data_IF_608523371327
#
_entry.id   IF_608523371327
#
_cell.length_a   1.000
_cell.length_b   1.000
_cell.length_c   1.000
_cell.angle_alpha   90.00
_cell.angle_beta   90.00
_cell.angle_gamma   90.00
#
_symmetry.space_group_name_H-M   'P 1'
#
loop_
_entity.id
_entity.type
_entity.pdbx_description
1 polymer ?
#
# COMPACT_ATOMS: atom_id res chain seq x y z
N UNK A 1 16.74 -56.44 -54.74
CA UNK A 1 16.93 -55.40 -53.95
C UNK A 1 16.09 -53.81 -53.60
N UNK A 2 15.22 -53.92 -54.56
CA UNK A 2 14.42 -52.78 -53.78
C UNK A 2 13.64 -52.73 -52.28
N UNK A 3 13.05 -53.98 -52.39
CA UNK A 3 12.25 -54.74 -51.61
C UNK A 3 13.01 -54.60 -49.90
N UNK A 4 14.43 -54.73 -49.69
CA UNK A 4 14.91 -54.75 -48.49
C UNK A 4 14.95 -52.77 -48.18
N UNK A 5 15.67 -52.54 -48.90
CA UNK A 5 15.82 -50.98 -48.34
C UNK A 5 14.34 -50.12 -48.57
N UNK A 6 12.93 -50.77 -48.64
CA UNK A 6 11.78 -49.84 -48.07
C UNK A 6 11.75 -50.44 -46.53
N UNK A 7 11.82 -51.80 -46.17
CA UNK A 7 11.75 -52.19 -44.74
C UNK A 7 13.11 -51.80 -43.68
N UNK A 8 13.82 -51.03 -44.51
CA UNK A 8 14.82 -50.16 -43.51
C UNK A 8 14.22 -48.69 -42.94
N UNK A 9 13.60 -48.50 -44.32
CA UNK A 9 12.93 -46.42 -44.03
C UNK A 9 11.98 -46.74 -43.25
N UNK A 10 11.16 -47.88 -43.23
CA UNK A 10 10.30 -48.13 -42.22
C UNK A 10 10.29 -47.97 -41.15
N UNK A 11 11.26 -49.24 -40.48
CA UNK A 11 12.12 -49.19 -38.94
C UNK A 11 12.81 -48.02 -38.68
N UNK A 12 13.47 -47.08 -39.36
CA UNK A 12 14.59 -45.82 -38.62
C UNK A 12 12.82 -44.68 -38.58
N UNK A 13 11.74 -44.59 -39.23
CA UNK A 13 10.54 -43.72 -39.05
C UNK A 13 9.86 -44.17 -37.70
N UNK A 14 9.81 -45.35 -37.23
CA UNK A 14 9.09 -45.39 -35.56
C UNK A 14 9.93 -45.48 -34.44
N UNK A 15 11.45 -45.39 -34.80
CA UNK A 15 12.68 -45.30 -32.97
C UNK A 15 12.51 -43.55 -32.68
N UNK A 16 12.40 -42.81 -34.23
CA UNK A 16 11.71 -41.22 -33.61
C UNK A 16 11.02 -40.72 -33.35
N UNK A 17 9.73 -41.87 -32.92
CA UNK A 17 8.17 -40.90 -32.20
C UNK A 17 8.05 -41.19 -30.87
N UNK A 18 8.88 -41.78 -30.75
CA UNK A 18 8.86 -42.41 -29.02
C UNK A 18 9.31 -41.71 -28.14
N UNK A 19 10.66 -40.78 -28.24
CA UNK A 19 11.25 -39.87 -27.25
C UNK A 19 10.62 -38.62 -26.78
N UNK A 20 9.84 -38.51 -27.65
CA UNK A 20 9.39 -36.76 -27.89
C UNK A 20 8.05 -36.92 -27.21
N UNK A 21 7.60 -38.01 -27.18
CA UNK A 21 6.20 -38.46 -26.00
C UNK A 21 6.41 -38.34 -25.04
N UNK A 22 7.50 -39.15 -24.23
CA UNK A 22 8.04 -39.32 -23.38
C UNK A 22 8.37 -38.08 -22.09
N UNK A 23 9.55 -37.54 -23.18
CA UNK A 23 9.60 -36.00 -22.40
C UNK A 23 8.38 -35.25 -22.54
N UNK A 24 7.21 -35.64 -23.51
CA UNK A 24 6.21 -34.17 -23.47
C UNK A 24 5.40 -34.65 -22.39
N UNK A 25 5.19 -35.84 -21.53
CA UNK A 25 4.93 -36.26 -20.63
C UNK A 25 5.51 -35.97 -19.08
N UNK A 26 6.57 -36.36 -19.06
CA UNK A 26 7.38 -35.88 -18.63
C UNK A 26 7.21 -34.44 -17.90
N UNK A 27 7.27 -33.66 -18.99
CA UNK A 27 7.64 -31.97 -19.11
C UNK A 27 5.66 -31.69 -18.09
N UNK A 28 4.39 -32.41 -18.54
CA UNK A 28 3.36 -32.27 -17.89
C UNK A 28 3.37 -32.99 -16.69
N UNK A 29 3.80 -33.86 -16.20
CA UNK A 29 3.41 -33.97 -14.91
C UNK A 29 4.78 -33.19 -13.68
N UNK A 30 5.45 -32.62 -14.00
CA UNK A 30 6.21 -31.45 -13.40
C UNK A 30 5.05 -30.03 -13.26
N UNK A 31 4.68 -29.98 -14.40
CA UNK A 31 3.36 -28.52 -14.57
C UNK A 31 2.45 -29.14 -13.47
N UNK A 32 1.87 -30.27 -13.44
CA UNK A 32 0.97 -30.98 -12.20
C UNK A 32 1.07 -30.96 -11.43
N UNK A 33 2.98 -31.19 -11.00
CA UNK A 33 2.68 -30.99 -9.61
C UNK A 33 3.26 -29.82 -9.05
N UNK A 34 3.79 -28.68 -10.03
CA UNK A 34 4.02 -27.57 -9.23
C UNK A 34 2.68 -26.89 -9.54
N UNK A 35 1.34 -27.27 -9.74
CA UNK A 35 0.33 -26.49 -9.76
C UNK A 35 0.12 -27.07 -8.16
N UNK A 36 0.33 -27.61 -7.36
CA UNK A 36 0.25 -28.11 -6.34
C UNK A 36 0.63 -26.87 -5.09
N UNK A 37 1.36 -26.35 -5.64
CA UNK A 37 2.30 -25.12 -5.07
C UNK A 37 1.70 -23.83 -5.47
N UNK A 38 0.85 -23.50 -6.13
CA UNK A 38 0.26 -22.24 -6.54
C UNK A 38 0.30 -21.49 -4.89
N UNK A 39 0.38 -20.16 -5.40
CA UNK A 39 0.33 -19.15 -4.04
C UNK A 39 -1.33 -19.60 -3.66
N UNK A 40 -2.15 -19.58 -3.88
CA UNK A 40 -3.86 -19.91 -4.06
C UNK A 40 -3.38 -20.94 -2.84
N UNK A 41 -2.76 -22.07 -3.29
CA UNK A 41 -3.29 -23.72 -2.44
C UNK A 41 -2.27 -23.33 -1.38
N UNK A 42 -0.80 -22.87 -1.18
CA UNK A 42 -0.36 -22.61 -0.36
C UNK A 42 -1.03 -22.19 0.65
N UNK A 43 -1.62 -20.64 0.57
CA UNK A 43 -2.45 -19.63 1.23
C UNK A 43 -3.51 -20.79 1.87
N UNK A 44 -3.98 -21.86 1.24
CA UNK A 44 -4.90 -23.10 2.23
C UNK A 44 -4.42 -23.63 3.00
N UNK A 45 -2.89 -24.28 2.87
CA UNK A 45 -2.52 -25.34 3.85
C UNK A 45 -1.05 -24.68 4.65
N UNK A 46 -0.93 -23.10 4.18
CA UNK A 46 -0.19 -22.35 5.31
C UNK A 46 -1.02 -21.48 6.18
N UNK A 47 -0.80 -21.82 7.91
CA UNK A 47 -0.99 -20.65 8.66
C UNK A 47 -0.10 -19.83 9.00
N UNK A 48 -0.75 -18.81 10.26
CA UNK A 48 0.38 -18.21 10.54
C UNK A 48 1.70 -18.68 11.38
N UNK A 49 2.45 -18.29 10.38
CA UNK A 49 4.47 -18.53 11.25
C UNK A 49 4.54 -17.61 11.86
N UNK A 50 4.38 -16.19 12.03
CA UNK A 50 4.70 -15.78 13.10
C UNK A 50 3.02 -14.97 13.96
N UNK A 51 3.45 -13.89 14.81
CA UNK A 51 2.87 -12.92 15.02
C UNK A 51 3.18 -11.56 15.02
N UNK A 52 2.16 -10.96 14.51
CA UNK A 52 2.22 -9.41 14.18
C UNK A 52 1.49 -8.21 15.36
N UNK A 53 2.59 -8.32 16.36
CA UNK A 53 1.73 -7.32 17.28
C UNK A 53 1.45 -6.28 17.09
N UNK A 54 -0.06 -6.06 17.95
CA UNK A 54 -0.79 -4.50 17.44
C UNK A 54 -0.92 -4.07 19.11
N UNK A 55 0.56 -3.18 19.23
CA UNK A 55 0.50 -2.82 20.59
C UNK A 55 -0.73 -1.44 20.61
N UNK A 56 -1.21 -1.75 22.16
CA UNK A 56 -2.31 -0.90 22.66
C UNK A 56 -1.26 0.90 23.14
N UNK A 57 -2.04 1.45 22.73
CA UNK A 57 -1.51 2.86 23.01
C UNK A 57 -0.94 3.17 24.56
N UNK A 58 -1.82 2.79 25.40
CA UNK A 58 -1.27 2.52 26.60
C UNK A 58 -0.87 1.50 26.91
N UNK A 59 0.15 1.15 28.06
CA UNK A 59 0.43 -0.29 28.90
C UNK A 59 1.43 -1.01 27.80
N UNK A 60 1.23 -1.74 28.22
CA UNK A 60 2.16 -2.96 27.83
C UNK A 60 1.41 -4.14 26.98
N UNK A 61 0.15 -3.82 26.90
CA UNK A 61 -0.41 -5.78 26.25
C UNK A 61 -0.74 -4.79 24.57
N UNK A 62 -1.02 -5.95 24.30
CA UNK A 62 -1.31 -6.05 23.04
C UNK A 62 -2.11 -6.77 22.22
N UNK A 63 -2.61 -7.42 21.18
CA UNK A 63 -3.55 -7.51 20.26
C UNK A 63 -3.24 -8.51 19.23
N UNK A 64 -3.17 -9.47 18.38
CA UNK A 64 -3.13 -9.97 17.08
C UNK A 64 -3.97 -11.26 16.97
N UNK A 65 -4.04 -11.20 15.55
CA UNK A 65 -4.65 -12.14 14.40
C UNK A 65 -4.26 -13.18 14.37
N UNK A 66 -4.65 -14.66 14.42
CA UNK A 66 -3.79 -15.95 13.90
C UNK A 66 -4.64 -16.57 13.73
N UNK A 67 -4.38 -17.10 11.96
CA UNK A 67 -4.38 -17.83 11.46
C UNK A 67 -4.61 -19.21 11.36
N UNK A 68 -5.42 -20.10 11.93
CA UNK A 68 -5.72 -21.47 11.80
C UNK A 68 -6.42 -22.17 11.19
N UNK A 69 -6.24 -23.79 10.96
CA UNK A 69 -6.81 -24.60 10.09
C UNK A 69 -8.60 -23.93 10.14
N UNK A 70 -9.14 -23.77 11.33
CA UNK A 70 -10.21 -24.06 11.35
C UNK A 70 -10.79 -22.37 11.46
N UNK A 71 -9.97 -21.60 10.97
CA UNK A 71 -10.63 -19.58 10.40
C UNK A 71 -9.15 -18.99 11.46
N UNK A 72 -9.97 -17.98 11.14
CA UNK A 72 -9.11 -17.05 12.00
C UNK A 72 -9.34 -16.57 13.74
N UNK A 73 -8.39 -16.59 14.58
CA UNK A 73 -9.03 -16.20 16.06
C UNK A 73 -8.07 -14.95 16.00
N UNK A 74 -8.26 -14.13 17.25
CA UNK A 74 -7.64 -13.33 17.96
C UNK A 74 -7.55 -12.99 19.37
N UNK A 75 -6.18 -12.69 19.70
CA UNK A 75 -5.94 -12.92 21.15
C UNK A 75 -5.00 -11.59 21.49
N UNK A 76 -5.78 -11.13 23.28
CA UNK A 76 -5.31 -10.03 23.37
C UNK A 76 -4.05 -10.80 24.56
N UNK A 77 -2.74 -10.05 24.63
CA UNK A 77 -1.80 -10.44 25.53
C UNK A 77 -1.46 -9.44 26.36
N UNK A 78 -1.56 -9.68 27.44
CA UNK A 78 -0.55 -9.33 28.67
C UNK A 78 1.07 -9.44 29.03
N UNK A 79 2.30 -9.22 28.94
CA UNK A 79 3.53 -10.08 28.81
C UNK A 79 3.59 -9.53 30.65
N UNK A 80 3.50 -8.33 30.86
CA UNK A 80 3.91 -8.53 32.04
C UNK A 80 2.62 -9.27 32.95
N UNK A 81 1.40 -8.96 33.44
CA UNK A 81 0.82 -10.52 34.07
C UNK A 81 0.77 -11.44 33.42
N UNK A 82 1.19 -11.94 32.00
CA UNK A 82 1.77 -13.43 31.43
C UNK A 82 0.59 -13.95 31.31
N UNK A 83 -0.66 -13.51 30.58
CA UNK A 83 -2.15 -13.88 30.37
C UNK A 83 -1.73 -13.42 28.62
N UNK A 84 -2.87 -14.71 28.38
CA UNK A 84 -3.33 -14.65 26.75
C UNK A 84 -4.65 -14.62 27.01
N UNK A 85 -5.78 -14.06 26.38
CA UNK A 85 -7.34 -14.55 26.23
C UNK A 85 -7.36 -14.33 24.99
N UNK A 86 -8.36 -14.94 24.48
CA UNK A 86 -9.46 -14.60 23.09
C UNK A 86 -9.69 -12.97 23.59
N UNK A 87 -9.75 -12.28 22.44
CA UNK A 87 -10.79 -11.24 22.07
C UNK A 87 -11.98 -11.39 21.65
N UNK A 88 -12.30 -11.99 21.12
CA UNK A 88 -13.69 -12.47 21.09
C UNK A 88 -13.87 -14.23 21.49
N UNK A 89 -15.07 -14.16 21.92
CA UNK A 89 -16.13 -15.59 22.17
C UNK A 89 -16.73 -15.45 20.52
N UNK A 90 -16.13 -16.22 19.48
CA UNK A 90 -16.39 -16.15 17.97
C UNK A 90 -17.68 -16.88 17.79
N UNK A 91 -18.49 -18.06 18.56
CA UNK A 91 -19.78 -18.06 18.73
C UNK A 91 -20.92 -16.67 19.27
N UNK A 92 -20.44 -16.55 20.54
CA UNK A 92 -21.24 -15.52 20.35
C UNK A 92 -21.45 -14.22 19.47
N UNK A 93 -19.83 -13.63 19.23
CA UNK A 93 -20.00 -12.60 18.45
C UNK A 93 -20.76 -13.04 16.95
N UNK A 94 -20.73 -14.21 16.00
CA UNK A 94 -21.46 -14.65 15.14
C UNK A 94 -23.02 -14.86 15.11
N UNK A 95 -23.29 -15.05 16.24
CA UNK A 95 -24.96 -15.20 16.38
C UNK A 95 -25.25 -13.40 17.00
N UNK A 96 -24.90 -12.96 17.65
CA UNK A 96 -24.96 -11.49 17.62
C UNK A 96 -25.04 -10.66 16.46
N UNK A 97 -23.96 -11.11 15.29
CA UNK A 97 -24.39 -10.26 14.11
C UNK A 97 -25.05 -10.92 12.80
N UNK A 98 -25.23 -12.32 13.41
CA UNK A 98 -26.35 -12.98 12.28
C UNK A 98 -27.73 -12.16 12.54
N UNK A 99 -27.96 -12.37 14.08
CA UNK A 99 -29.16 -11.36 14.56
C UNK A 99 -29.47 -9.90 13.95
N UNK A 100 -28.19 -9.32 13.94
CA UNK A 100 -28.41 -7.75 13.73
C UNK A 100 -28.06 -7.74 11.78
N UNK A 101 -27.72 -8.67 10.97
CA UNK A 101 -27.35 -8.71 9.81
C UNK A 101 -28.45 -9.59 8.87
N UNK A 102 -28.82 -10.09 9.62
CA UNK A 102 -29.89 -11.23 9.20
C UNK A 102 -29.15 -11.90 7.72
N UNK A 103 -27.97 -12.17 8.26
CA UNK A 103 -26.89 -13.21 7.48
C UNK A 103 -26.29 -14.19 8.40
N UNK A 104 -26.65 -15.64 7.95
CA UNK A 104 -25.87 -16.48 8.62
C UNK A 104 -24.04 -16.05 8.73
N UNK A 105 -23.85 -16.37 9.76
CA UNK A 105 -22.28 -16.82 9.76
C UNK A 105 -22.32 -17.59 10.86
N UNK A 106 -20.87 -18.26 10.72
CA UNK A 106 -20.39 -19.15 11.92
C UNK A 106 -19.13 -18.88 12.69
N UNK A 107 -18.94 -19.14 13.54
CA UNK A 107 -17.24 -18.89 14.23
C UNK A 107 -16.09 -18.98 13.27
N UNK A 108 -15.90 -20.06 12.68
CA UNK A 108 -15.28 -20.84 11.83
C UNK A 108 -14.93 -19.70 10.15
N UNK A 109 -15.90 -18.90 9.95
CA UNK A 109 -15.92 -18.32 8.93
C UNK A 109 -16.47 -16.57 8.89
N UNK A 110 -16.21 -16.37 9.93
CA UNK A 110 -16.32 -14.74 10.50
C UNK A 110 -15.79 -13.89 9.81
N UNK A 111 -15.79 -13.11 8.92
CA UNK A 111 -15.31 -12.58 7.92
C UNK A 111 -14.54 -10.73 8.29
N UNK A 112 -14.51 -11.09 9.92
CA UNK A 112 -13.91 -9.77 10.19
C UNK A 112 -12.45 -9.06 9.63
N UNK A 113 -12.95 -7.95 9.09
CA UNK A 113 -11.92 -7.23 8.60
C UNK A 113 -11.48 -5.75 9.34
N UNK A 114 -10.54 -5.18 8.91
CA UNK A 114 -10.48 -3.67 9.36
C UNK A 114 -10.57 -3.85 11.07
N UNK A 115 -9.94 -4.49 11.48
CA UNK A 115 -9.95 -4.77 13.22
C UNK A 115 -9.39 -3.95 13.50
N UNK A 116 -9.71 -3.02 14.22
CA UNK A 116 -8.72 -1.47 15.10
C UNK A 116 -9.22 -1.69 16.41
N UNK A 117 -8.13 -0.88 17.55
CA UNK A 117 -8.33 -0.90 18.62
C UNK A 117 -8.43 0.76 18.77
N UNK A 118 -9.47 1.13 19.81
CA UNK A 118 -9.70 2.25 19.83
C UNK A 118 -8.64 2.65 20.93
N UNK A 119 -8.54 4.32 21.50
CA UNK A 119 -7.20 4.42 22.03
C UNK A 119 -7.60 4.35 23.62
N UNK A 120 -8.71 4.06 23.77
CA UNK A 120 -9.13 3.28 25.51
C UNK A 120 -8.48 2.13 24.95
N UNK A 121 -8.16 1.47 24.53
CA UNK A 121 -7.21 0.06 24.84
C UNK A 121 -8.73 -0.84 24.86
N UNK A 122 -10.24 -0.62 25.21
CA UNK A 122 -11.02 -1.39 25.36
C UNK A 122 -12.03 -1.70 24.11
N UNK A 123 -12.13 -0.77 23.54
CA UNK A 123 -13.18 -0.64 22.21
C UNK A 123 -12.19 -1.21 21.24
N UNK A 124 -12.92 -2.23 20.20
CA UNK A 124 -12.49 -2.68 18.95
C UNK A 124 -13.59 -2.29 17.49
N UNK A 125 -13.18 -1.65 16.81
CA UNK A 125 -14.07 -1.45 15.24
C UNK A 125 -14.07 -2.50 14.73
N UNK A 126 -14.87 -2.92 13.65
CA UNK A 126 -14.36 -3.77 12.53
C UNK A 126 -15.50 -3.90 11.25
N UNK A 127 -15.27 -4.44 10.82
CA UNK A 127 -16.37 -4.44 9.06
C UNK A 127 -16.70 -5.91 9.22
N UNK A 128 -17.43 -6.51 8.50
CA UNK A 128 -18.20 -7.48 8.11
C UNK A 128 -18.52 -7.36 6.55
N UNK A 129 -18.18 -7.91 5.50
CA UNK A 129 -18.88 -8.12 4.31
C UNK A 129 -19.95 -8.85 4.02
N UNK A 130 -21.54 -8.96 4.19
CA UNK A 130 -22.78 -9.64 4.13
C UNK A 130 -22.16 -10.25 2.88
N UNK A 131 -23.02 -12.05 2.61
CA UNK A 131 -23.15 -12.42 1.87
C UNK A 131 -24.18 -12.14 0.53
N UNK A 132 -24.59 -11.20 1.52
CA UNK A 132 -26.38 -10.57 0.22
C UNK A 132 -25.93 -9.44 -0.79
N UNK A 133 -26.11 -9.28 -2.07
CA UNK A 133 -26.29 -8.15 -2.76
C UNK A 133 -26.57 -6.82 -2.00
N UNK A 134 -26.08 -5.75 -1.66
CA UNK A 134 -26.52 -4.47 -1.45
C UNK A 134 -27.84 -4.40 -2.55
N UNK A 135 -28.49 -3.70 -2.36
CA UNK A 135 -29.85 -3.18 -3.13
C UNK A 135 -29.37 -2.32 -4.07
N UNK A 136 -29.67 -2.50 -5.54
CA UNK A 136 -29.11 -1.63 -6.68
C UNK A 136 -29.59 -0.40 -6.31
N UNK A 137 -28.93 1.25 -6.22
CA UNK A 137 -29.28 2.42 -6.38
C UNK A 137 -29.29 2.61 -7.96
N UNK A 138 -30.35 2.58 -8.22
CA UNK A 138 -30.75 2.66 -10.01
C UNK A 138 -29.75 3.85 -10.91
N UNK A 139 -28.82 4.87 -10.18
CA UNK A 139 -28.11 5.08 -11.18
C UNK A 139 -26.66 4.64 -11.44
N UNK A 140 -26.15 3.27 -10.86
CA UNK A 140 -24.77 3.11 -11.22
C UNK A 140 -24.87 1.79 -12.19
N UNK A 141 -24.87 1.83 -13.35
CA UNK A 141 -25.06 1.26 -14.16
C UNK A 141 -24.00 0.07 -14.54
N UNK A 142 -22.79 0.47 -14.41
CA UNK A 142 -21.24 -0.08 -15.07
C UNK A 142 -20.29 -0.89 -13.37
N UNK A 143 -20.98 -0.90 -12.63
CA UNK A 143 -20.01 -1.56 -11.67
C UNK A 143 -21.07 -3.16 -10.82
N UNK A 144 -20.07 -3.88 -10.98
CA UNK A 144 -20.68 -5.63 -11.06
C UNK A 144 -21.20 -4.67 -9.46
N UNK A 145 -22.21 -6.27 -8.90
CA UNK A 145 -23.04 -6.45 -7.59
C UNK A 145 -22.12 -6.08 -6.51
N UNK A 146 -22.26 -4.92 -5.56
CA UNK A 146 -21.62 -4.75 -4.68
C UNK A 146 -22.10 -5.11 -3.21
N UNK A 147 -21.87 -5.95 -3.02
CA UNK A 147 -21.90 -6.51 -1.49
C UNK A 147 -21.77 -5.63 0.07
N UNK A 148 -23.21 -5.71 0.46
CA UNK A 148 -23.54 -4.85 1.90
C UNK A 148 -22.40 -4.90 2.80
N UNK A 149 -21.99 -3.90 3.15
CA UNK A 149 -20.63 -3.72 4.70
C UNK A 149 -21.17 -3.24 5.51
N UNK A 150 -21.23 -4.23 6.91
CA UNK A 150 -22.17 -4.05 8.19
C UNK A 150 -20.24 -3.42 8.76
N UNK A 151 -20.52 -2.36 10.04
CA UNK A 151 -19.29 -1.71 10.98
C UNK A 151 -20.19 -2.39 12.20
N UNK A 152 -19.39 -2.91 13.05
CA UNK A 152 -19.14 -2.90 14.28
C UNK A 152 -18.57 -2.17 15.44
N UNK A 153 -18.76 -2.09 16.25
CA UNK A 153 -18.24 -1.63 17.51
C UNK A 153 -18.12 -2.70 18.81
N UNK A 154 -17.33 -3.09 19.09
CA UNK A 154 -16.85 -3.89 20.40
C UNK A 154 -16.33 -3.53 21.55
N UNK A 155 -17.28 -3.94 22.71
CA UNK A 155 -16.29 -3.45 23.93
C UNK A 155 -16.07 -4.90 24.68
N UNK A 156 -14.81 -4.87 24.60
CA UNK A 156 -14.16 -6.02 25.02
C UNK A 156 -14.18 -6.90 26.60
N UNK A 157 -14.18 -5.45 27.85
CA UNK A 157 -14.34 -6.05 29.02
C UNK A 157 -15.89 -6.14 29.29
N UNK A 158 -16.92 -6.06 28.47
CA UNK A 158 -18.38 -6.23 28.37
C UNK A 158 -18.93 -7.32 27.18
N UNK A 159 -17.91 -7.55 26.61
CA UNK A 159 -18.61 -8.70 25.41
C UNK A 159 -19.73 -7.56 24.49
N UNK A 160 -20.17 -6.69 24.25
CA UNK A 160 -20.90 -6.32 24.53
C UNK A 160 -20.78 -5.73 22.57
N UNK A 161 -21.39 -6.47 21.16
CA UNK A 161 -21.00 -5.56 20.12
C UNK A 161 -22.80 -4.34 20.10
N UNK A 162 -21.84 -3.95 19.43
CA UNK A 162 -23.33 -2.53 18.93
C UNK A 162 -22.96 -2.30 17.36
N UNK A 163 -23.75 -2.30 16.19
CA UNK A 163 -23.69 -1.85 15.05
C UNK A 163 -23.89 -0.26 14.91
N UNK A 164 -22.88 0.07 13.98
CA UNK A 164 -22.67 1.33 13.85
C UNK A 164 -23.27 1.69 11.98
N UNK A 165 -24.51 2.62 12.32
CA UNK A 165 -25.46 2.57 11.66
C UNK A 165 -24.53 3.32 9.66
N UNK A 166 -23.57 4.16 10.69
CA UNK A 166 -22.73 4.73 9.46
C UNK A 166 -21.37 4.70 10.00
N UNK A 167 -20.79 3.96 8.64
CA UNK A 167 -19.08 4.46 9.04
C UNK A 167 -18.42 5.95 9.17
N UNK A 168 -17.88 6.48 10.07
CA UNK A 168 -17.20 7.46 10.41
C UNK A 168 -16.45 7.76 8.92
N UNK A 169 -17.27 8.61 7.78
CA UNK A 169 -15.95 8.48 6.77
C UNK A 169 -14.88 8.89 7.38
N UNK A 170 -13.75 7.90 7.25
CA UNK A 170 -12.68 8.52 7.01
C UNK A 170 -12.44 9.74 5.63
N UNK A 171 -11.90 10.43 5.94
CA UNK A 171 -12.12 11.95 4.71
C UNK A 171 -11.09 11.12 3.66
N UNK A 172 -11.09 10.61 2.96
CA UNK A 172 -10.31 10.20 1.59
C UNK A 172 -10.06 11.48 0.61
N UNK A 173 -8.43 11.45 1.01
CA UNK A 173 -7.82 12.80 0.48
C UNK A 173 -7.18 11.90 -0.85
N UNK A 174 -7.44 12.74 -1.75
CA UNK A 174 -6.50 12.02 -2.98
C UNK A 174 -4.56 11.90 -2.62
N UNK A 175 -4.56 11.27 -3.33
CA UNK A 175 -3.31 10.81 -3.13
C UNK A 175 -2.28 11.78 -3.59
N UNK A 176 -2.60 13.04 -4.37
CA UNK A 176 -1.28 13.58 -4.13
C UNK A 176 -1.18 15.21 -2.90
N UNK A 177 -2.35 15.22 -2.31
CA UNK A 177 -2.81 15.77 -0.95
C UNK A 177 -2.06 15.82 0.15
N UNK A 178 -1.33 16.28 0.63
CA UNK A 178 -0.46 16.06 1.50
C UNK A 178 -0.68 17.49 2.88
N UNK A 179 -1.62 17.40 3.93
CA UNK A 179 -2.15 17.61 4.58
C UNK A 179 -0.83 18.03 6.01
N UNK A 180 -0.90 19.42 6.45
CA UNK A 180 -0.26 19.73 7.72
C UNK A 180 -0.89 19.19 8.89
N UNK A 181 -0.25 18.80 10.08
CA UNK A 181 -0.77 18.36 10.95
C UNK A 181 -2.04 19.00 11.55
N UNK A 182 -2.29 20.44 11.39
CA UNK A 182 -2.83 21.20 11.78
C UNK A 182 -4.18 21.15 11.04
N UNK A 183 -4.32 20.85 9.81
CA UNK A 183 -5.31 20.59 8.81
C UNK A 183 -5.46 22.03 7.60
N UNK A 184 -4.34 23.05 7.58
CA UNK A 184 -4.66 23.98 7.30
C UNK A 184 -4.24 24.77 5.99
N UNK A 185 -3.05 23.73 5.90
CA UNK A 185 -2.49 23.85 4.56
C UNK A 185 -2.06 22.33 4.20
N UNK A 186 -2.05 22.50 2.65
CA UNK A 186 -2.16 21.63 1.69
C UNK A 186 -0.62 21.80 0.99
N UNK A 187 0.30 20.89 0.85
CA UNK A 187 1.58 20.54 -0.30
C UNK A 187 1.26 19.50 -1.00
N UNK A 188 1.67 19.39 -2.36
CA UNK A 188 2.06 18.57 -3.40
C UNK A 188 3.16 18.85 -4.59
N UNK A 189 3.29 18.57 -5.51
CA UNK A 189 3.75 18.73 -6.64
C UNK A 189 3.52 19.30 -7.66
N UNK A 190 3.68 20.17 -8.53
CA UNK A 190 3.08 20.92 -9.74
C UNK A 190 4.67 20.98 -10.51
N UNK A 191 4.34 20.25 -11.95
CA UNK A 191 5.09 20.54 -13.08
C UNK A 191 6.66 20.58 -12.29
N UNK A 192 7.23 19.37 -11.59
CA UNK A 192 8.09 18.91 -11.29
C UNK A 192 8.71 19.48 -9.33
N UNK A 193 8.13 20.93 -9.43
CA UNK A 193 7.50 21.90 -8.20
C UNK A 193 6.94 21.55 -7.14
N UNK A 194 7.60 22.50 -6.17
CA UNK A 194 6.45 22.03 -4.53
C UNK A 194 5.50 23.25 -4.88
N UNK A 195 4.21 23.00 -4.24
CA UNK A 195 2.90 24.06 -4.52
C UNK A 195 2.76 23.84 -3.22
N UNK A 196 1.93 25.03 -2.33
CA UNK A 196 0.99 24.68 -1.54
C UNK A 196 -0.38 25.48 -1.58
N UNK A 197 -1.10 25.33 -1.20
CA UNK A 197 -2.64 25.96 -0.90
C UNK A 197 -3.05 25.70 0.66
N UNK A 198 -4.14 26.88 0.31
CA UNK A 198 -4.87 26.47 2.04
C UNK A 198 -5.90 25.42 1.77
N UNK A 199 -6.58 24.93 3.21
CA UNK A 199 -7.25 24.00 3.60
C UNK A 199 -8.53 24.62 2.66
N UNK A 200 -8.79 25.64 2.78
CA UNK A 200 -10.26 26.54 1.91
C UNK A 200 -10.01 26.22 0.23
N UNK A 201 -9.04 26.59 0.14
CA UNK A 201 -8.54 26.81 -1.77
C UNK A 201 -9.03 24.85 -2.09
N UNK A 202 -8.46 24.08 -1.60
CA UNK A 202 -8.50 22.93 -1.17
C UNK A 202 -9.79 22.36 -1.42
N UNK A 203 -10.55 22.61 -0.42
CA UNK A 203 -12.47 22.53 -0.66
C UNK A 203 -12.80 23.03 -1.59
N UNK A 204 -12.57 24.30 -2.58
CA UNK A 204 -12.90 24.38 -3.38
C UNK A 204 -12.80 23.73 -4.54
N UNK A 205 -11.60 23.16 -4.41
CA UNK A 205 -11.14 22.16 -5.41
C UNK A 205 -11.66 20.66 -5.71
N UNK A 206 -12.21 20.68 -4.70
CA UNK A 206 -13.14 19.27 -3.98
C UNK A 206 -14.51 19.41 -4.59
N UNK A 207 -15.00 20.53 -4.90
CA UNK A 207 -16.19 20.84 -5.45
C UNK A 207 -16.02 21.59 -6.96
N UNK A 208 -14.90 21.57 -7.54
CA UNK A 208 -14.89 21.71 -8.75
C UNK A 208 -13.43 21.98 -8.88
N UNK A 209 -12.85 21.41 -9.55
CA UNK A 209 -11.02 20.72 -9.72
C UNK A 209 -10.97 21.99 -10.95
N UNK A 210 -11.83 22.79 -11.21
CA UNK A 210 -11.38 23.48 -12.24
C UNK A 210 -11.18 24.78 -11.86
N UNK A 211 -12.22 25.56 -10.53
CA UNK A 211 -12.14 26.60 -9.97
C UNK A 211 -10.79 27.26 -9.89
N UNK A 212 -11.26 28.39 -10.66
CA UNK A 212 -9.87 29.62 -10.99
C UNK A 212 -9.79 30.78 -10.18
N UNK A 213 -10.32 30.28 -8.80
CA UNK A 213 -10.39 31.13 -7.63
C UNK A 213 -9.53 30.58 -6.41
N UNK A 214 -8.80 29.59 -6.66
CA UNK A 214 -7.85 28.77 -5.67
C UNK A 214 -6.73 29.24 -6.86
N UNK A 215 -5.66 29.48 -5.27
CA UNK A 215 -4.47 29.95 -5.29
C UNK A 215 -3.90 29.07 -5.07
N UNK A 216 -2.34 28.89 -5.82
CA UNK A 216 -1.59 27.97 -5.72
C UNK A 216 -0.23 28.80 -5.59
N UNK A 217 0.39 28.68 -4.34
CA UNK A 217 1.82 29.75 -4.03
C UNK A 217 2.61 28.26 -4.41
N UNK A 218 3.27 28.77 -5.17
CA UNK A 218 4.82 27.91 -5.72
C UNK A 218 5.95 28.24 -4.39
N UNK A 219 6.06 26.83 -4.33
CA UNK A 219 7.55 27.09 -3.62
C UNK A 219 9.24 26.84 -3.50
N UNK A 220 9.50 26.18 -4.85
CA UNK A 220 10.48 25.86 -5.37
C UNK A 220 10.48 26.28 -7.07
N UNK A 221 11.44 26.47 -7.64
CA UNK A 221 11.43 26.71 -8.92
C UNK A 221 12.54 25.70 -9.32
N UNK A 222 13.31 25.15 -8.79
CA UNK A 222 14.70 24.25 -9.68
C UNK A 222 14.01 23.13 -9.92
N UNK A 223 12.86 22.50 -10.17
CA UNK A 223 12.40 21.37 -10.49
C UNK A 223 12.98 21.23 -11.96
N UNK A 224 13.67 19.78 -12.45
CA UNK A 224 13.23 20.02 -14.26
C UNK A 224 13.72 18.67 -14.08
N UNK A 225 13.50 17.89 -15.08
CA UNK A 225 13.39 16.67 -15.26
C UNK A 225 14.95 15.39 -14.41
N UNK A 226 14.50 14.71 -13.73
CA UNK A 226 15.13 13.83 -13.25
C UNK A 226 16.14 14.44 -11.81
N UNK A 227 15.83 15.34 -11.30
CA UNK A 227 15.92 16.05 -10.29
C UNK A 227 14.42 17.26 -9.99
N UNK A 228 13.49 16.84 -9.64
CA UNK A 228 12.24 17.44 -9.17
C UNK A 228 11.24 16.50 -8.10
N UNK A 229 9.94 17.07 -7.80
CA UNK A 229 9.02 16.79 -6.73
C UNK A 229 8.14 15.93 -7.89
N UNK A 230 7.16 15.28 -7.43
CA UNK A 230 6.15 14.69 -7.58
C UNK A 230 6.41 13.86 -9.06
N UNK A 231 7.74 12.92 -9.09
CA UNK A 231 8.28 12.02 -10.30
C UNK A 231 7.53 10.79 -9.61
N UNK A 232 6.88 9.93 -10.32
CA UNK A 232 6.38 8.69 -10.24
C UNK A 232 7.77 7.76 -9.57
N UNK A 233 7.39 7.26 -9.16
CA UNK A 233 8.39 5.81 -8.73
C UNK A 233 8.25 4.32 -9.65
N UNK A 234 8.56 5.43 -10.86
CA UNK A 234 7.82 4.17 -12.05
C UNK A 234 9.21 4.16 -13.33
N UNK A 235 9.74 3.06 -13.65
CA UNK A 235 10.50 2.30 -14.29
C UNK A 235 9.38 2.86 -15.81
N UNK A 236 8.72 3.50 -15.91
CA UNK A 236 7.80 3.86 -17.40
C UNK A 236 7.96 5.19 -17.37
N UNK A 237 8.76 5.82 -18.68
CA UNK A 237 8.19 6.71 -19.67
C UNK A 237 7.84 8.05 -19.03
N UNK A 238 9.23 9.03 -18.34
CA UNK A 238 8.57 10.39 -18.02
C UNK A 238 8.17 11.06 -18.58
N UNK A 239 8.11 11.19 -19.57
CA UNK A 239 7.05 12.07 -20.81
C UNK A 239 6.12 13.16 -20.17
N UNK A 240 4.91 12.79 -19.41
CA UNK A 240 4.26 13.10 -18.75
C UNK A 240 4.12 13.77 -17.27
N UNK A 241 5.42 14.14 -16.85
CA UNK A 241 5.61 14.88 -15.75
C UNK A 241 5.20 16.19 -15.54
N UNK A 242 5.32 16.86 -16.46
CA UNK A 242 5.00 18.23 -16.91
C UNK A 242 3.68 19.06 -17.57
N UNK A 243 2.82 18.61 -16.89
CA UNK A 243 1.23 18.46 -17.35
C UNK A 243 -0.32 19.13 -17.24
N UNK A 244 1.20 20.16 -15.77
CA UNK A 244 0.14 20.97 -14.80
C UNK A 244 -0.96 20.09 -14.13
N UNK A 245 -0.66 18.55 -13.91
CA UNK A 245 -1.65 18.20 -12.91
C UNK A 245 -0.73 18.18 -11.16
N UNK A 246 -1.90 18.11 -10.20
CA UNK A 246 -0.98 17.73 -9.15
C UNK A 246 -0.69 16.59 -8.59
N UNK A 247 0.59 16.38 -8.23
CA UNK A 247 0.89 14.93 -7.91
C UNK A 247 1.60 15.01 -6.36
N UNK A 248 1.21 13.73 -5.78
CA UNK A 248 1.72 13.51 -4.55
C UNK A 248 3.10 14.07 -4.51
N UNK A 249 3.91 13.75 -3.25
CA UNK A 249 5.17 14.39 -2.73
C UNK A 249 5.70 13.24 -2.08
N UNK A 250 6.20 12.65 -2.16
CA UNK A 250 6.77 11.20 -1.52
C UNK A 250 7.60 11.71 -0.02
N UNK A 251 7.41 11.22 0.71
CA UNK A 251 8.43 11.53 2.27
C UNK A 251 8.36 12.77 2.75
N UNK A 252 7.02 13.81 1.93
CA UNK A 252 7.10 14.94 3.36
C UNK A 252 7.00 14.63 4.72
N UNK A 253 7.69 15.17 5.76
CA UNK A 253 7.50 15.06 7.33
C UNK A 253 7.74 16.19 7.74
N UNK A 254 6.44 16.67 8.33
CA UNK A 254 5.54 17.47 9.03
C UNK A 254 6.20 17.77 10.66
N UNK A 255 6.57 18.80 10.78
CA UNK A 255 7.19 19.01 12.22
C UNK A 255 5.21 18.98 13.36
N UNK A 256 5.00 18.83 14.51
CA UNK A 256 4.14 18.73 15.27
C UNK A 256 3.54 20.01 15.05
N UNK A 257 3.86 21.02 15.13
CA UNK A 257 3.28 22.43 15.18
C UNK A 257 2.69 23.30 13.78
N UNK A 258 2.95 21.86 12.62
CA UNK A 258 3.06 22.39 11.42
C UNK A 258 3.59 23.96 11.00
N UNK A 259 4.97 24.44 11.89
CA UNK A 259 5.80 24.96 10.96
C UNK A 259 6.79 25.22 9.98
N UNK A 260 7.46 23.81 9.92
CA UNK A 260 8.03 23.36 9.09
C UNK A 260 7.33 21.43 8.48
N UNK A 261 8.09 21.80 7.41
CA UNK A 261 8.41 20.02 7.08
C UNK A 261 9.94 19.73 6.51
N UNK A 262 9.80 18.45 6.27
CA UNK A 262 11.51 18.39 5.39
C UNK A 262 10.94 17.69 4.43
N UNK A 263 11.68 17.47 3.58
CA UNK A 263 11.50 16.30 2.52
C UNK A 263 12.60 15.74 1.22
N UNK A 264 12.95 15.08 1.33
CA UNK A 264 13.94 14.18 -0.08
C UNK A 264 13.78 14.58 -0.94
N UNK A 265 14.52 14.84 -2.12
CA UNK A 265 14.41 15.08 -3.50
C UNK A 265 15.62 14.18 -4.01
N UNK A 266 15.87 13.39 -4.86
CA UNK A 266 16.70 12.66 -5.79
C UNK A 266 17.23 13.21 -6.62
N UNK A 267 18.63 13.44 -6.82
CA UNK A 267 18.95 13.88 -8.16
C UNK A 267 19.57 12.79 -8.92
N UNK A 268 19.10 12.86 -10.08
CA UNK A 268 19.46 11.47 -10.87
C UNK A 268 20.07 12.33 -12.36
N UNK A 269 20.38 12.93 -12.44
CA UNK A 269 20.58 13.95 -13.86
C UNK A 269 21.61 13.74 -14.30
N UNK A 270 22.78 13.37 -13.18
CA UNK A 270 24.30 12.43 -13.87
C UNK A 270 24.55 10.58 -13.60
N UNK A 271 23.00 10.63 -13.43
CA UNK A 271 22.79 8.91 -13.62
C UNK A 271 22.80 8.59 -15.41
N UNK A 272 23.08 7.50 -15.94
CA UNK A 272 23.28 6.93 -17.23
C UNK A 272 21.68 6.43 -17.27
N UNK A 273 21.17 6.75 -18.72
CA UNK A 273 19.93 5.37 -19.03
C UNK A 273 20.51 4.66 -19.29
N UNK A 274 19.29 3.57 -18.42
CA UNK A 274 18.90 2.21 -19.09
C UNK A 274 17.71 1.78 -19.93
N UNK A 275 17.83 1.35 -21.15
CA UNK A 275 17.21 1.41 -22.32
C UNK A 275 16.61 -0.67 -21.93
N UNK A 276 15.55 -0.85 -21.83
CA UNK A 276 14.70 -1.85 -21.97
C UNK A 276 13.54 -1.91 -22.95
N UNK A 277 13.57 -3.13 -23.61
CA UNK A 277 12.36 -3.43 -24.51
C UNK A 277 11.48 -3.97 -23.87
N UNK A 278 10.16 -3.14 -24.02
CA UNK A 278 8.99 -4.12 -23.67
C UNK A 278 8.55 -4.88 -25.01
N UNK A 279 8.86 -6.19 -24.97
CA UNK A 279 8.22 -6.75 -25.61
C UNK A 279 6.99 -7.73 -25.69
N UNK A 280 6.16 -6.72 -24.98
CA UNK A 280 4.90 -7.21 -24.47
C UNK A 280 3.76 -6.30 -24.86
N UNK A 281 4.47 -5.20 -25.12
CA UNK A 281 3.60 -3.56 -25.78
C UNK A 281 3.11 -4.36 -27.03
N UNK A 282 1.64 -3.84 -26.94
CA UNK A 282 0.47 -4.19 -28.34
C UNK A 282 0.18 -2.56 -28.71
N UNK A 283 0.30 -2.34 -30.01
CA UNK A 283 0.47 -3.03 -31.17
C UNK A 283 1.62 -3.06 -31.35
N UNK A 284 2.70 -3.03 -30.89
CA UNK A 284 4.19 -3.30 -31.32
C UNK A 284 5.36 -2.98 -29.69
N UNK A 285 6.33 -3.74 -29.76
CA UNK A 285 7.20 -3.39 -28.55
C UNK A 285 7.84 -2.01 -28.41
N UNK A 286 7.75 -1.51 -27.55
CA UNK A 286 7.83 -0.11 -27.14
C UNK A 286 9.58 -0.51 -26.36
N UNK A 287 10.28 0.89 -26.45
CA UNK A 287 11.13 1.31 -25.53
C UNK A 287 11.43 1.87 -24.76
N UNK A 288 11.32 1.57 -23.35
CA UNK A 288 11.54 2.06 -21.82
C UNK A 288 13.17 1.96 -21.55
N UNK A 289 13.14 3.69 -20.82
CA UNK A 289 14.16 4.49 -20.95
C UNK A 289 14.45 4.71 -19.09
N UNK A 290 15.02 4.81 -18.87
CA UNK A 290 14.83 5.10 -16.88
C UNK A 290 16.39 5.01 -16.60
N UNK A 291 16.65 6.02 -15.43
CA UNK A 291 18.16 6.18 -14.82
C UNK A 291 18.29 4.98 -14.17
N UNK A 292 19.69 4.27 -14.50
CA UNK A 292 20.01 3.30 -13.82
C UNK A 292 21.53 3.03 -13.32
N UNK A 293 21.71 3.52 -12.59
CA UNK A 293 23.38 2.91 -12.24
C UNK A 293 24.04 2.01 -12.29
N UNK A 294 24.37 1.15 -13.24
CA UNK A 294 25.41 -0.13 -13.79
C UNK A 294 26.53 -0.22 -13.10
N UNK A 295 26.69 -1.52 -12.49
CA UNK A 295 27.84 -1.68 -11.48
C UNK A 295 29.17 -1.41 -12.14
N UNK A 296 30.04 -0.76 -11.36
CA UNK A 296 30.93 -0.12 -11.63
C UNK A 296 31.06 1.35 -12.00
N UNK A 297 29.64 2.41 -12.41
CA UNK A 297 30.25 3.29 -12.61
C UNK A 297 30.16 4.18 -11.01
N UNK A 298 30.34 5.44 -11.87
CA UNK A 298 30.73 6.38 -10.59
C UNK A 298 29.50 7.28 -10.20
N UNK A 299 28.54 7.53 -11.44
CA UNK A 299 27.58 8.27 -10.60
C UNK A 299 26.54 7.59 -10.83
N UNK A 300 26.58 7.80 -9.02
CA UNK A 300 24.92 7.38 -8.59
C UNK A 300 23.36 8.38 -8.15
N UNK A 301 22.50 8.20 -8.30
CA UNK A 301 21.72 9.19 -7.34
C UNK A 301 21.89 9.86 -6.09
N UNK A 302 21.84 10.96 -6.57
CA UNK A 302 22.42 12.42 -4.89
C UNK A 302 20.72 12.02 -4.63
N UNK A 303 20.89 12.26 -3.03
CA UNK A 303 19.94 12.97 -2.17
C UNK A 303 20.11 14.05 -1.99
N UNK A 304 19.12 14.99 -1.84
CA UNK A 304 19.13 16.27 -1.55
C UNK A 304 18.15 16.49 -0.36
N UNK A 305 18.44 16.68 0.53
CA UNK A 305 17.05 17.30 1.69
C UNK A 305 17.05 18.57 2.29
N UNK A 306 15.82 18.89 2.09
CA UNK A 306 15.11 20.23 2.43
C UNK A 306 14.11 20.63 3.38
N UNK A 307 14.47 21.38 3.84
CA UNK A 307 13.83 22.08 4.99
C UNK A 307 12.88 22.99 4.80
N UNK A 308 11.29 23.51 4.55
CA UNK A 308 10.61 23.79 4.67
C UNK A 308 10.05 24.93 5.72
N UNK A 309 10.01 26.64 5.83
CA UNK A 309 9.60 27.39 6.66
C UNK A 309 8.25 27.72 6.30
N UNK A 310 6.71 27.64 6.81
CA UNK A 310 5.62 27.58 6.26
C UNK A 310 4.93 28.60 6.77
N UNK A 311 6.18 29.40 7.66
CA UNK A 311 5.66 31.51 7.79
C UNK A 311 5.93 31.97 6.47
N UNK A 312 7.53 31.57 6.17
CA UNK A 312 8.02 32.73 5.19
C UNK A 312 7.82 32.11 3.82
N UNK A 313 7.42 30.83 3.61
CA UNK A 313 7.40 30.07 2.42
C UNK A 313 8.88 29.79 1.64
N UNK A 314 10.10 29.89 2.55
CA UNK A 314 11.52 29.72 2.65
C UNK A 314 11.56 28.34 2.63
N UNK A 315 12.77 27.69 1.59
CA UNK A 315 13.37 26.43 2.09
C UNK A 315 15.10 26.64 2.49
N UNK A 316 15.73 26.07 3.19
CA UNK A 316 16.89 25.91 3.28
C UNK A 316 17.33 24.40 2.69
N UNK A 317 18.37 24.23 1.82
CA UNK A 317 19.35 22.66 1.40
C UNK A 317 19.93 22.59 2.62
N UNK A 318 19.44 21.17 3.80
CA UNK A 318 20.66 20.42 4.47
C UNK A 318 21.94 20.06 3.78
N UNK A 319 22.60 20.04 4.06
CA UNK A 319 24.23 19.56 3.76
C UNK A 319 24.10 17.80 4.29
N UNK A 320 24.38 17.32 2.89
CA UNK A 320 24.15 15.80 3.00
C UNK A 320 25.26 15.38 2.40
N UNK A 321 26.75 15.86 2.14
CA UNK A 321 27.37 15.57 1.20
C UNK A 321 28.43 14.60 1.99
N UNK A 322 28.21 14.41 3.53
CA UNK A 322 28.84 13.56 4.00
C UNK A 322 28.61 12.43 4.03
N UNK A 323 27.58 11.96 3.44
CA UNK A 323 26.75 10.87 3.40
C UNK A 323 26.44 10.45 1.87
N UNK A 324 27.21 10.90 0.92
CA UNK A 324 27.11 10.79 -0.69
C UNK A 324 27.04 9.30 -1.14
N UNK A 325 27.01 8.44 -0.79
CA UNK A 325 26.98 6.85 -0.95
C UNK A 325 25.60 6.16 0.38
N UNK A 326 24.97 7.25 0.53
CA UNK A 326 24.01 5.89 1.54
C UNK A 326 22.87 7.24 1.45
N UNK A 327 21.51 5.95 0.95
CA UNK A 327 19.99 6.57 1.24
C UNK A 327 19.75 7.18 2.36
N UNK A 328 19.32 8.70 2.00
CA UNK A 328 18.75 9.65 2.71
C UNK A 328 17.17 9.14 3.62
N UNK A 329 16.97 8.64 4.65
CA UNK A 329 15.93 8.31 5.01
C UNK A 329 15.24 9.54 6.11
N UNK A 330 14.12 10.30 5.93
CA UNK A 330 13.76 11.22 7.10
C UNK A 330 12.62 9.98 8.29
N UNK A 331 13.23 10.35 9.39
CA UNK A 331 13.54 8.99 10.68
C UNK A 331 11.67 9.04 10.41
N UNK A 332 10.86 8.15 10.42
CA UNK A 332 9.69 7.38 10.70
C UNK A 332 9.67 6.70 11.73
N UNK A 333 8.78 6.78 12.99
CA UNK A 333 8.58 5.88 13.96
C UNK A 333 8.65 4.51 13.19
N UNK A 334 9.54 3.61 14.17
CA UNK A 334 9.56 2.35 13.37
C UNK A 334 8.84 1.44 12.86
N UNK A 335 9.26 0.89 11.06
CA UNK A 335 8.16 0.33 10.87
C UNK A 335 7.15 -0.65 11.12
N UNK A 336 7.81 -1.62 12.11
CA UNK A 336 7.43 -2.69 12.65
C UNK A 336 6.13 -2.28 13.80
N UNK A 337 5.95 -1.06 14.12
CA UNK A 337 4.66 -0.29 14.56
C UNK A 337 3.58 0.14 13.35
N UNK A 338 2.83 -1.39 12.77
CA UNK A 338 2.63 -1.08 11.44
C UNK A 338 0.97 -0.21 11.50
N UNK A 339 0.68 -0.98 12.57
CA UNK A 339 -1.02 -0.21 12.48
C UNK A 339 -1.30 0.58 13.90
N UNK A 340 -0.74 0.21 14.48
CA UNK A 340 -1.02 1.82 15.78
C UNK A 340 -0.62 2.58 15.64
N UNK A 341 0.33 3.15 14.82
CA UNK A 341 0.73 4.23 13.53
C UNK A 341 0.35 5.33 12.84
N UNK A 342 -0.43 4.47 11.96
CA UNK A 342 -1.04 5.28 11.04
C UNK A 342 -1.39 6.02 10.99
N UNK A 343 -2.45 6.51 11.90
CA UNK A 343 -2.98 7.68 12.33
C UNK A 343 -2.37 8.70 12.96
N UNK A 344 -0.99 8.73 13.58
CA UNK A 344 -0.18 9.28 14.08
C UNK A 344 1.29 9.47 14.07
N UNK A 345 1.53 9.08 12.18
CA UNK A 345 2.79 9.48 11.41
C UNK A 345 3.07 10.57 11.88
N UNK A 346 3.52 11.16 12.61
CA UNK A 346 4.29 11.87 13.13
C UNK A 346 5.70 11.74 12.64
N UNK A 347 6.33 12.46 11.87
CA UNK A 347 7.86 12.75 11.51
C UNK A 347 7.96 12.71 13.05
N UNK A 348 9.40 12.21 13.28
CA UNK A 348 9.67 12.20 14.11
C UNK A 348 10.85 13.23 14.06
N UNK A 349 10.70 14.66 15.10
CA UNK A 349 10.74 15.77 15.51
C UNK A 349 11.39 15.27 16.76
N UNK A 350 12.63 15.77 16.64
CA UNK A 350 12.85 15.61 18.59
C UNK A 350 13.22 16.94 19.09
N UNK A 351 12.67 17.03 20.01
CA UNK A 351 12.11 18.22 20.84
C UNK A 351 10.74 18.75 19.91
N UNK A 352 11.17 20.34 20.65
CA UNK A 352 10.30 21.44 19.81
C UNK A 352 10.36 22.36 19.06
N UNK A 353 10.22 20.75 17.68
CA UNK A 353 11.02 21.99 16.44
C UNK A 353 12.56 22.10 16.27
N UNK A 354 13.49 21.49 17.05
CA UNK A 354 14.86 21.07 16.53
C UNK A 354 15.49 19.73 16.33
#
# INVERSE_FOLDING_TARGET
MKKQLLLVMLCAGMFCGTEAKGQEAERLSGYVQAERFTKEKLNTMLFSTSVDPHWFRKGSSFWYEYKTGNGKVWYVVDPVAKTKRPLFDLDDIAAQITEIVKDPFTAQQLPIQKLEAGEDGRTFTFQITSSQEAKKDSTDKDKGPKKEIFFFSYDYPTRKLTWLKEKKKETEYPDWASFSPDGKTVVYAKDLNLYRMSREDYEKLKKDDKDSTVTDIQLTTFGVKDFGFGQPYSLLNTDTLCNGKRKGVWGIVWSPDSRYFAVTVEDERAVKDLWVINSMASPRPTLETYKYQMPGEKEAPVQHLFLFDMNDNSYKEIRTSAFKDQTLRLARKPWRQKDRDRKEVASVWLGDNN
#
